data_IF_994681021452
#
_entry.id   IF_994681021452
#
_cell.length_a   1.000
_cell.length_b   1.000
_cell.length_c   1.000
_cell.angle_alpha   90.00
_cell.angle_beta   90.00
_cell.angle_gamma   90.00
#
_symmetry.space_group_name_H-M   'P 1'
#
loop_
_entity.id
_entity.type
_entity.pdbx_description
1 polymer ?
#
# COMPACT_ATOMS: atom_id res chain seq x y z
N UNK A 1 10.60 8.67 -10.85
CA UNK A 1 9.56 8.50 -10.80
C UNK A 1 8.88 7.56 -11.96
N UNK A 2 9.83 6.54 -12.03
CA UNK A 2 9.40 5.65 -12.82
C UNK A 2 8.66 4.06 -12.70
N UNK A 3 7.64 4.14 -13.39
CA UNK A 3 6.43 3.09 -13.26
C UNK A 3 6.80 1.54 -13.90
N UNK A 4 7.86 1.64 -14.25
CA UNK A 4 8.63 0.60 -15.47
C UNK A 4 9.27 -0.34 -14.35
N UNK A 5 8.83 -1.47 -13.79
CA UNK A 5 9.42 -2.69 -13.10
C UNK A 5 10.72 -2.78 -13.24
N UNK A 6 10.61 -3.31 -14.66
CA UNK A 6 11.91 -3.88 -15.37
C UNK A 6 13.35 -2.29 -15.28
N UNK A 7 12.99 -1.21 -15.25
CA UNK A 7 13.71 -0.45 -14.84
C UNK A 7 14.09 -0.43 -13.69
N UNK A 8 13.66 -0.66 -12.73
CA UNK A 8 13.64 -0.13 -11.22
C UNK A 8 14.56 -1.37 -10.73
N UNK A 9 13.95 -2.59 -11.75
CA UNK A 9 14.92 -4.16 -11.33
C UNK A 9 16.75 -3.75 -11.57
N UNK A 10 16.74 -3.38 -13.05
CA UNK A 10 17.88 -2.83 -13.69
C UNK A 10 18.80 -2.28 -12.69
N UNK A 11 17.87 -0.97 -12.04
CA UNK A 11 18.65 -0.21 -11.11
C UNK A 11 19.15 -0.73 -9.95
N UNK A 12 18.59 -1.55 -9.50
CA UNK A 12 18.79 -2.49 -7.97
C UNK A 12 19.71 -3.48 -8.41
N UNK A 13 19.86 -3.76 -9.54
CA UNK A 13 21.07 -4.57 -9.58
C UNK A 13 22.03 -4.47 -9.89
N UNK A 14 22.32 -3.17 -10.70
CA UNK A 14 23.06 -2.21 -10.78
C UNK A 14 23.79 -1.69 -9.61
N UNK A 15 23.16 -1.05 -8.84
CA UNK A 15 23.80 -0.81 -7.32
C UNK A 15 23.58 -2.06 -6.26
N UNK A 16 23.61 -2.93 -6.61
CA UNK A 16 23.87 -4.10 -5.58
C UNK A 16 23.49 -4.35 -4.63
N UNK A 17 21.44 -4.24 -5.13
CA UNK A 17 21.21 -3.81 -4.23
C UNK A 17 21.37 -3.26 -2.60
N UNK A 18 22.35 -2.22 -2.37
CA UNK A 18 22.12 -1.91 -1.29
C UNK A 18 21.37 -0.11 -1.01
N UNK A 19 20.52 0.33 -2.15
CA UNK A 19 19.31 1.30 -1.78
C UNK A 19 18.17 0.52 -1.68
N UNK A 20 17.27 1.66 -1.48
CA UNK A 20 16.13 1.54 -0.83
C UNK A 20 15.36 2.07 -1.85
N UNK A 21 14.18 1.89 -2.89
CA UNK A 21 13.40 2.54 -3.56
C UNK A 21 12.26 2.45 -3.41
N UNK A 22 11.36 3.92 -3.67
CA UNK A 22 9.78 3.78 -4.14
C UNK A 22 9.31 2.42 -4.81
N UNK A 23 8.13 1.97 -3.84
CA UNK A 23 7.54 1.42 -4.89
C UNK A 23 6.32 2.17 -5.61
N UNK A 24 6.87 2.28 -6.96
CA UNK A 24 6.00 3.28 -8.32
C UNK A 24 5.13 2.43 -8.65
N UNK A 25 5.72 1.37 -9.20
CA UNK A 25 4.76 0.41 -9.91
C UNK A 25 3.35 0.00 -8.86
N UNK A 26 3.45 0.31 -7.58
CA UNK A 26 2.32 -0.27 -6.84
C UNK A 26 1.66 0.54 -6.67
N UNK A 27 2.44 1.99 -6.53
CA UNK A 27 1.26 3.34 -6.15
C UNK A 27 0.47 3.38 -7.82
N UNK A 28 0.68 3.09 -8.51
CA UNK A 28 0.46 3.12 -9.77
C UNK A 28 -0.99 2.53 -9.82
N UNK A 29 -0.84 1.30 -9.46
CA UNK A 29 -1.54 0.07 -9.29
C UNK A 29 -2.64 0.64 -8.31
N UNK A 30 -2.47 1.06 -7.44
CA UNK A 30 -3.15 1.91 -5.80
C UNK A 30 -4.21 2.78 -6.98
N UNK A 31 -3.25 3.83 -7.78
CA UNK A 31 -4.19 4.66 -7.91
C UNK A 31 -4.54 4.81 -9.34
N UNK A 32 -4.81 3.66 -10.10
CA UNK A 32 -5.64 3.12 -10.85
C UNK A 32 -6.75 2.14 -10.70
N UNK A 33 -6.56 1.95 -9.16
CA UNK A 33 -7.99 0.56 -8.48
C UNK A 33 -8.51 1.96 -8.31
N UNK A 34 -8.10 2.73 -7.64
CA UNK A 34 -8.86 4.11 -7.18
C UNK A 34 -9.87 4.67 -8.09
N UNK A 35 -8.87 4.95 -9.50
CA UNK A 35 -9.65 5.47 -10.83
C UNK A 35 -10.96 4.39 -10.66
N UNK A 36 -10.47 3.35 -11.37
CA UNK A 36 -11.47 2.24 -12.19
C UNK A 36 -12.79 1.74 -11.13
N UNK A 37 -12.25 1.78 -10.16
CA UNK A 37 -13.24 0.94 -8.84
C UNK A 37 -13.42 -0.72 -9.31
N UNK A 38 -14.45 -0.95 -9.74
CA UNK A 38 -14.75 -2.15 -10.12
C UNK A 38 -14.83 -2.86 -11.08
N UNK A 39 -13.49 -1.90 -12.28
CA UNK A 39 -13.89 -2.23 -13.62
C UNK A 39 -11.74 -2.53 -13.13
N UNK A 40 -11.34 -2.20 -12.30
CA UNK A 40 -9.78 -3.03 -11.48
C UNK A 40 -9.82 -4.03 -11.13
N UNK A 41 -8.98 -4.90 -11.88
CA UNK A 41 -8.60 -6.44 -11.19
C UNK A 41 -7.98 -6.28 -9.98
N UNK A 42 -7.85 -6.42 -8.64
CA UNK A 42 -7.10 -6.44 -7.53
C UNK A 42 -6.15 -7.19 -7.26
N UNK A 43 -6.53 -8.37 -8.11
CA UNK A 43 -5.39 -9.64 -8.40
C UNK A 43 -4.24 -9.31 -8.85
N UNK A 44 -4.02 -8.13 -9.71
CA UNK A 44 -3.15 -7.57 -10.56
C UNK A 44 -2.24 -6.70 -9.41
N UNK A 45 -2.79 -6.38 -7.90
CA UNK A 45 -1.57 -5.41 -7.26
C UNK A 45 -0.53 -6.17 -6.82
N UNK A 46 -0.42 -7.08 -6.78
CA UNK A 46 1.18 -7.45 -6.42
C UNK A 46 1.73 -7.69 -7.43
N UNK A 47 1.25 -7.97 -8.58
CA UNK A 47 2.50 -8.05 -10.12
C UNK A 47 3.39 -7.11 -10.29
N UNK A 48 4.59 -7.37 -10.58
CA UNK A 48 5.43 -6.37 -10.85
C UNK A 48 5.51 -5.35 -10.35
N UNK A 49 5.65 -5.63 -9.00
CA UNK A 49 6.13 -4.56 -7.56
C UNK A 49 7.41 -5.01 -6.66
N UNK A 50 8.47 -3.87 -6.67
CA UNK A 50 9.34 -4.16 -5.45
C UNK A 50 9.06 -4.75 -4.53
N UNK A 51 8.09 -4.76 -4.02
CA UNK A 51 7.11 -5.24 -3.08
C UNK A 51 7.25 -6.73 -2.88
N UNK A 52 6.93 -7.43 -4.44
CA UNK A 52 7.22 -8.77 -4.76
C UNK A 52 8.56 -9.30 -4.85
N UNK A 53 9.04 -9.00 -5.69
CA UNK A 53 10.52 -8.79 -6.15
C UNK A 53 11.67 -8.56 -5.02
N UNK A 54 11.96 -7.21 -4.49
CA UNK A 54 12.45 -7.44 -3.41
C UNK A 54 12.02 -6.60 -2.48
N UNK A 55 11.70 -7.34 -1.53
CA UNK A 55 10.87 -6.84 -0.38
C UNK A 55 11.63 -6.34 0.26
N UNK A 56 12.67 -6.42 0.82
CA UNK A 56 14.07 -5.43 1.25
C UNK A 56 14.28 -4.28 1.13
N UNK A 57 14.16 -3.73 -0.40
CA UNK A 57 14.64 -2.63 -0.72
C UNK A 57 13.41 -1.97 -1.31
N UNK A 58 11.45 -2.44 -0.89
CA UNK A 58 11.03 -1.34 -1.47
C UNK A 58 10.61 -1.04 -0.28
N UNK A 59 10.31 0.78 -0.77
CA UNK A 59 9.58 1.60 0.13
C UNK A 59 7.83 1.44 -0.25
N UNK A 60 7.31 1.25 0.02
CA UNK A 60 5.75 1.71 -0.38
C UNK A 60 5.18 2.61 0.20
N UNK A 61 4.17 3.06 -0.77
CA UNK A 61 3.63 4.46 -0.31
C UNK A 61 1.84 4.78 -1.13
N UNK A 62 1.42 4.98 -0.70
CA UNK A 62 -0.21 5.63 -0.77
C UNK A 62 0.13 7.38 -2.00
N UNK A 63 -0.18 8.13 -0.91
CA UNK A 63 0.87 9.10 -1.90
C UNK A 63 2.10 10.01 -1.27
N UNK A 64 2.59 11.11 -1.90
CA UNK A 64 3.76 12.10 -1.32
C UNK A 64 3.00 13.25 -1.86
N UNK A 65 4.19 14.33 -2.03
CA UNK A 65 4.28 15.59 -2.43
C UNK A 65 4.09 15.73 -3.94
N UNK A 66 4.60 15.08 -4.65
CA UNK A 66 4.88 14.70 -6.36
C UNK A 66 3.16 14.03 -6.56
N UNK A 67 2.77 13.29 -6.05
CA UNK A 67 1.34 12.58 -6.38
C UNK A 67 0.32 13.59 -6.15
N UNK A 68 0.64 13.94 -4.95
CA UNK A 68 -1.02 15.01 -4.17
C UNK A 68 -1.34 15.99 -5.39
N UNK A 69 -2.87 16.31 -5.31
CA UNK A 69 -3.50 17.24 -6.02
C UNK A 69 -2.85 18.13 -6.65
N UNK A 70 -2.40 19.05 -7.63
CA UNK A 70 -2.07 19.82 -8.56
C UNK A 70 -0.37 20.37 -7.98
N UNK A 71 0.05 19.24 -8.35
CA UNK A 71 1.45 18.92 -8.41
C UNK A 71 1.75 18.21 -9.89
N UNK A 72 3.05 18.26 -10.33
CA UNK A 72 3.45 18.02 -11.85
C UNK A 72 3.59 16.59 -12.01
N UNK A 73 3.49 15.56 -11.14
CA UNK A 73 3.27 14.06 -11.04
C UNK A 73 1.77 14.22 -10.88
N UNK A 74 0.78 14.50 -10.84
CA UNK A 74 -0.66 14.20 -9.85
C UNK A 74 -0.78 12.91 -10.27
N UNK A 75 -0.94 11.92 -9.58
CA UNK A 75 -1.72 10.59 -9.31
C UNK A 75 -2.13 10.17 -7.81
N UNK A 76 -2.59 11.38 -7.75
CA UNK A 76 -3.70 10.98 -6.18
C UNK A 76 -4.38 10.01 -6.43
N UNK A 77 -4.67 9.28 -5.03
CA UNK A 77 -5.62 7.95 -5.16
C UNK A 77 -6.93 8.49 -4.23
N UNK A 78 -7.91 8.31 -4.60
CA UNK A 78 -9.22 9.12 -4.70
C UNK A 78 -9.47 8.76 -3.22
N UNK A 79 -9.90 9.23 -2.18
CA UNK A 79 -10.23 9.38 -0.97
C UNK A 79 -10.53 8.08 -0.33
N UNK A 80 -12.07 7.62 -1.42
CA UNK A 80 -12.80 6.34 -0.59
C UNK A 80 -11.90 5.32 -0.57
N UNK A 81 -10.65 5.13 -1.68
CA UNK A 81 -9.52 3.98 -1.79
C UNK A 81 -8.40 4.24 -0.79
N UNK A 82 -8.16 5.49 -0.61
CA UNK A 82 -7.15 5.52 0.77
C UNK A 82 -6.91 4.60 2.04
N UNK A 83 -8.33 4.33 2.82
CA UNK A 83 -7.86 3.70 3.92
C UNK A 83 -8.04 2.50 3.59
N UNK A 84 -8.53 1.77 2.17
CA UNK A 84 -7.83 0.41 1.84
C UNK A 84 -6.32 0.64 1.25
N UNK A 85 -5.94 1.50 0.92
CA UNK A 85 -4.49 1.15 0.21
C UNK A 85 -3.46 1.38 1.39
N UNK A 86 -3.67 2.44 2.60
CA UNK A 86 -2.90 2.46 3.88
C UNK A 86 -2.99 1.41 4.72
N UNK A 87 -4.44 0.38 4.58
CA UNK A 87 -4.59 -0.98 5.18
C UNK A 87 -3.22 -1.71 4.59
N UNK A 88 -3.47 -2.02 3.26
CA UNK A 88 -2.43 -3.09 2.83
C UNK A 88 -0.94 -2.70 2.64
N UNK A 89 -0.63 -1.43 2.49
CA UNK A 89 0.93 -1.14 2.84
C UNK A 89 1.16 -1.31 4.22
N UNK A 90 0.71 -0.88 4.89
CA UNK A 90 0.45 -0.64 6.50
C UNK A 90 0.37 -1.80 7.13
N UNK A 91 -0.38 -3.15 7.00
CA UNK A 91 -0.73 -4.74 7.24
C UNK A 91 0.32 -5.55 6.50
N UNK A 92 1.02 -5.32 5.94
CA UNK A 92 1.32 -6.38 4.98
C UNK A 92 2.50 -6.41 5.53
N UNK A 93 3.12 -7.99 5.10
CA UNK A 93 4.31 -8.43 6.14
C UNK A 93 5.60 -7.78 5.34
N UNK A 94 5.78 -7.34 4.00
CA UNK A 94 6.75 -6.78 2.97
C UNK A 94 6.58 -5.46 3.21
N UNK A 95 7.76 -5.32 2.58
CA UNK A 95 8.26 -3.55 2.29
C UNK A 95 7.84 -2.54 3.14
N UNK A 96 8.61 -1.22 3.33
CA UNK A 96 8.68 -0.07 4.52
C UNK A 96 7.54 0.44 4.18
N UNK A 97 6.73 0.79 4.71
CA UNK A 97 5.42 1.65 4.42
C UNK A 97 5.99 2.84 5.06
N UNK A 98 5.46 3.91 3.90
CA UNK A 98 5.82 5.44 4.01
C UNK A 98 4.75 5.88 4.40
N UNK A 99 4.05 6.79 5.44
CA UNK A 99 2.88 7.26 5.13
C UNK A 99 3.21 8.75 5.36
N UNK A 100 1.96 9.69 4.14
CA UNK A 100 2.36 10.78 3.56
C UNK A 100 1.92 12.06 4.50
N UNK A 101 2.76 12.64 5.11
CA UNK A 101 2.78 13.71 5.82
C UNK A 101 0.73 14.23 5.88
N UNK A 102 1.16 14.60 4.48
CA UNK A 102 -0.22 15.52 4.08
C UNK A 102 -1.66 14.58 4.24
N UNK A 103 -1.85 13.25 3.65
CA UNK A 103 -2.45 12.14 4.50
C UNK A 103 -2.95 12.02 5.69
N UNK A 104 -1.57 12.22 6.77
CA UNK A 104 -2.16 12.22 8.22
C UNK A 104 -2.61 13.47 8.67
N UNK A 105 -1.57 14.51 8.49
CA UNK A 105 -2.23 16.09 9.39
C UNK A 105 -3.04 16.78 8.49
N UNK A 106 -3.26 16.46 7.33
CA UNK A 106 -3.53 17.46 6.30
C UNK A 106 -2.55 18.36 5.32
N UNK A 107 -3.37 19.36 4.54
CA UNK A 107 -2.42 20.24 4.26
C UNK A 107 -3.03 21.59 3.88
N UNK A 108 -2.17 23.15 3.32
CA UNK A 108 -2.78 24.07 3.05
C UNK A 108 -4.28 24.53 4.70
N UNK A 109 -3.40 24.38 5.62
CA UNK A 109 -4.50 24.68 6.91
C UNK A 109 -5.74 23.52 7.13
N UNK A 110 -5.98 22.70 6.60
CA UNK A 110 -7.03 21.85 6.43
C UNK A 110 -6.41 20.60 7.10
N UNK A 111 -7.13 20.21 8.32
CA UNK A 111 -7.26 18.72 8.75
C UNK A 111 -7.44 17.67 7.57
N UNK A 112 -6.36 16.44 7.98
CA UNK A 112 -7.00 15.45 7.01
C UNK A 112 -8.11 14.78 7.58
N UNK A 113 -9.30 13.87 6.36
CA UNK A 113 -10.24 13.11 7.06
C UNK A 113 -9.81 12.45 7.16
N UNK A 114 -8.43 11.85 6.79
CA UNK A 114 -8.20 10.01 7.20
C UNK A 114 -7.54 9.59 7.99
N UNK A 115 -6.62 11.00 8.86
CA UNK A 115 -5.88 10.73 10.21
C UNK A 115 -7.03 9.55 10.91
N UNK A 116 -7.87 9.98 11.73
CA UNK A 116 -8.68 8.68 12.64
C UNK A 116 -8.67 7.28 12.02
N UNK A 117 -8.66 6.69 10.92
CA UNK A 117 -8.93 5.11 10.08
C UNK A 117 -7.01 5.18 10.30
N UNK A 118 -6.27 5.88 9.77
CA UNK A 118 -4.74 5.78 9.63
C UNK A 118 -3.91 5.90 11.08
N UNK A 119 -5.31 6.50 12.59
CA UNK A 119 -4.45 5.87 13.71
C UNK A 119 -5.25 5.11 14.29
N UNK A 120 -5.89 4.12 13.84
CA UNK A 120 -6.62 2.67 13.63
C UNK A 120 -5.74 1.95 13.10
N UNK A 121 -4.73 2.05 11.93
CA UNK A 121 -4.29 1.18 11.18
C UNK A 121 -2.81 1.00 12.07
N UNK A 122 -2.40 2.61 11.93
CA UNK A 122 -0.98 2.32 13.00
C UNK A 122 -0.36 1.56 14.30
N UNK A 123 -1.93 1.67 14.72
CA UNK A 123 -2.29 0.68 16.29
C UNK A 123 -2.90 -0.84 15.88
N UNK A 124 -2.87 -1.10 14.37
CA UNK A 124 -3.30 -2.39 14.03
C UNK A 124 -2.12 -2.31 13.50
N UNK A 125 -1.28 -2.24 12.85
CA UNK A 125 0.40 -2.42 12.53
C UNK A 125 1.04 -3.03 13.57
N UNK A 126 1.17 -2.28 14.84
CA UNK A 126 1.89 -2.06 15.82
C UNK A 126 1.83 -3.41 17.03
N UNK A 127 0.15 -3.74 17.31
CA UNK A 127 -0.08 -4.97 18.13
C UNK A 127 -0.38 -5.97 17.16
N UNK A 128 -0.67 -6.20 16.09
CA UNK A 128 -1.41 -7.30 15.48
C UNK A 128 -0.60 -7.93 14.15
N UNK A 129 0.10 -6.82 13.68
CA UNK A 129 1.06 -7.22 12.12
C UNK A 129 2.03 -7.99 12.38
N UNK A 130 2.29 -9.41 12.87
CA UNK A 130 3.15 -10.10 13.04
C UNK A 130 3.08 -11.41 12.73
N UNK A 131 4.14 -12.29 12.51
CA UNK A 131 3.74 -13.55 11.84
C UNK A 131 3.82 -13.71 10.47
N UNK A 132 3.86 -14.87 9.62
CA UNK A 132 3.80 -15.10 8.67
C UNK A 132 2.40 -14.79 7.75
N UNK A 133 2.18 -14.00 6.59
CA UNK A 133 1.43 -13.82 5.84
C UNK A 133 0.87 -15.07 4.45
N UNK A 134 -0.50 -14.59 4.76
CA UNK A 134 -0.99 -15.59 3.66
C UNK A 134 -1.86 -14.64 2.76
N UNK A 135 -1.79 -14.63 1.59
CA UNK A 135 -2.36 -13.36 0.71
C UNK A 135 -3.74 -14.81 0.17
N UNK A 136 -4.69 -13.84 -0.39
CA UNK A 136 -6.12 -14.14 -1.19
C UNK A 136 -6.25 -12.91 -2.13
N UNK A 137 -5.58 -13.68 -2.85
CA UNK A 137 -5.82 -12.20 -4.29
C UNK A 137 -6.27 -13.62 -5.44
N UNK A 138 -7.47 -13.77 -5.09
CA UNK A 138 -8.42 -14.83 -6.41
C UNK A 138 -9.51 -14.39 -6.94
N UNK A 139 -9.77 -12.93 -6.47
CA UNK A 139 -10.95 -12.64 -6.84
C UNK A 139 -11.25 -11.13 -7.34
N UNK A 140 -11.25 -10.91 -8.42
CA UNK A 140 -11.04 -9.44 -9.55
C UNK A 140 -11.47 -8.06 -8.08
N UNK A 141 -12.64 -8.13 -7.12
CA UNK A 141 -13.34 -6.92 -6.55
C UNK A 141 -12.91 -6.95 -5.15
N UNK A 142 -12.61 -8.45 -5.03
CA UNK A 142 -12.56 -8.50 -3.11
C UNK A 142 -10.87 -9.55 -2.94
N UNK A 143 -9.66 -8.78 -2.54
CA UNK A 143 -9.11 -9.62 -2.11
C UNK A 143 -8.64 -9.76 -0.73
N UNK A 144 -7.32 -10.28 0.02
CA UNK A 144 -7.45 -9.91 1.52
C UNK A 144 -5.98 -10.46 1.41
N UNK A 145 -5.79 -10.25 2.91
CA UNK A 145 -4.64 -10.77 3.58
C UNK A 145 -4.36 -11.31 4.58
N UNK A 146 -3.81 -11.78 5.30
CA UNK A 146 -4.35 -12.86 6.88
C UNK A 146 -2.53 -13.01 7.61
N UNK A 147 -2.39 -12.08 8.50
CA UNK A 147 -1.15 -11.71 9.80
C UNK A 147 -1.50 -13.06 10.45
N UNK A 148 -0.50 -14.33 10.69
CA UNK A 148 -1.09 -15.09 11.57
C UNK A 148 -0.74 -15.10 13.11
N UNK A 149 0.09 -13.90 13.24
CA UNK A 149 0.84 -13.86 14.86
C UNK A 149 1.78 -14.76 14.93
N UNK A 150 2.14 -14.02 16.35
CA UNK A 150 3.62 -15.34 16.23
C UNK A 150 3.60 -15.30 17.92
N UNK A 151 4.55 -16.54 18.38
CA UNK A 151 4.59 -16.48 19.89
C UNK A 151 5.44 -15.35 20.79
N UNK A 152 6.50 -14.33 20.02
CA UNK A 152 6.91 -13.14 20.42
C UNK A 152 5.68 -12.37 20.69
N UNK A 153 4.47 -12.41 20.00
CA UNK A 153 3.47 -10.87 20.67
C UNK A 153 2.60 -11.69 20.16
N UNK A 154 2.37 -12.32 21.77
CA UNK A 154 1.05 -13.09 22.16
C UNK A 154 -0.54 -12.40 21.90
N UNK A 155 -1.16 -12.79 21.02
CA UNK A 155 -2.51 -12.27 20.88
C UNK A 155 -2.65 -11.42 19.37
N UNK A 156 -1.19 -11.74 18.60
CA UNK A 156 -1.17 -10.54 17.40
C UNK A 156 -2.04 -11.53 16.18
N UNK A 157 -1.89 -10.87 15.24
CA UNK A 157 -2.28 -11.48 14.12
C UNK A 157 -3.90 -11.06 13.15
N UNK A 158 -3.86 -11.07 12.59
CA UNK A 158 -5.11 -9.91 12.03
C UNK A 158 -4.99 -10.52 10.45
N UNK A 159 -6.85 -10.13 10.35
CA UNK A 159 -7.10 -9.98 8.29
C UNK A 159 -7.50 -8.35 7.80
N UNK A 160 -7.23 -8.41 6.75
CA UNK A 160 -7.47 -7.59 6.14
C UNK A 160 -7.96 -7.77 4.78
N UNK A 161 -9.41 -6.93 4.39
CA UNK A 161 -9.96 -7.27 3.21
C UNK A 161 -10.14 -5.73 2.31
N UNK A 162 -9.98 -5.64 1.61
CA UNK A 162 -9.91 -5.01 0.33
C UNK A 162 -11.02 -5.63 -0.46
N UNK A 163 -11.63 -4.19 -1.14
CA UNK A 163 -13.03 -4.53 -1.93
C UNK A 163 -13.26 -3.47 -2.73
N UNK A 164 -13.19 -3.46 -4.18
CA UNK A 164 -14.05 -2.37 -5.19
C UNK A 164 -15.17 -2.36 -5.01
N UNK A 165 -16.67 -3.03 -4.73
CA UNK A 165 -17.78 -3.85 -4.88
C UNK A 165 -18.38 -2.66 -4.07
N UNK A 166 -19.60 -2.38 -4.86
CA UNK A 166 -20.89 -1.38 -4.09
C UNK A 166 -21.10 -2.07 -3.01
N UNK A 167 -21.31 -3.34 -2.40
CA UNK A 167 -22.26 -3.76 -1.30
C UNK A 167 -21.15 -4.37 -0.57
N UNK A 168 -19.44 -4.07 -0.26
CA UNK A 168 -18.79 -4.67 0.54
C UNK A 168 -19.10 -5.78 1.07
N UNK A 169 -18.71 -7.07 -0.15
CA UNK A 169 -19.66 -8.08 -0.01
C UNK A 169 -18.58 -8.88 1.25
#
# INVERSE_FOLDING_TARGET
WNQDFASLENYLDTVGKELHLFDVPLHFKLFEASQKGRDYDLTDLPNDTLTVRYPQNAVTFVDNHDSQRGSSLESQIKDWFKPQAYGLILLMEKGYPCLFYGDYYGAGGKASPHRPILDILLDARRRYAYGEQNLYFDHPNTVGLVRRGDAEHPGSGLALLLSTGEDGC
#
